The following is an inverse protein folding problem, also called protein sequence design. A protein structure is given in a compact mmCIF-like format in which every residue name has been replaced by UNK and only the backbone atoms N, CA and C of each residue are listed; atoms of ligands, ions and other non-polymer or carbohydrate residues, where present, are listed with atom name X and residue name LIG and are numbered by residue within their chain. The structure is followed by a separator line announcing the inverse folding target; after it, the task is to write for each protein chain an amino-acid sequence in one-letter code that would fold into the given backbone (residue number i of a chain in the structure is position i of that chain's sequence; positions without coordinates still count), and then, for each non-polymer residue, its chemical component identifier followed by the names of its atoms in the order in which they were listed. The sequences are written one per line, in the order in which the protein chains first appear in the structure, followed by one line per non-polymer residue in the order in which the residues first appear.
data_IF_853356379526
#
_entry.id   IF_853356379526
#
_cell.length_a   1.000
_cell.length_b   1.000
_cell.length_c   1.000
_cell.angle_alpha   90.00
_cell.angle_beta   90.00
_cell.angle_gamma   90.00
#
_symmetry.space_group_name_H-M   'P 1'
#
loop_
_entity.id
_entity.type
_entity.pdbx_description
1 polymer ?
#
# COMPACT_ATOMS: atom_id res chain seq x y z
N UNK A 1 26.96 2.40 -5.04
CA UNK A 1 25.85 2.18 -4.33
C UNK A 1 24.87 3.13 -5.38
N UNK A 2 23.65 2.15 -5.68
CA UNK A 2 22.84 3.09 -7.00
C UNK A 2 22.26 4.12 -6.17
N UNK A 3 21.64 5.43 -6.40
CA UNK A 3 20.89 5.90 -5.38
C UNK A 3 19.64 5.80 -5.13
N UNK A 4 19.31 4.86 -5.42
CA UNK A 4 17.97 3.46 -4.95
C UNK A 4 18.56 3.12 -4.07
N UNK A 5 19.27 2.58 -3.64
CA UNK A 5 19.84 1.62 -2.02
C UNK A 5 19.58 2.54 -0.82
N UNK A 6 19.84 3.74 -1.08
CA UNK A 6 19.99 4.81 0.38
C UNK A 6 18.26 4.87 1.11
N UNK A 7 17.58 5.60 0.14
CA UNK A 7 15.70 5.47 0.59
C UNK A 7 14.93 3.82 0.93
N UNK A 8 15.87 2.80 0.53
CA UNK A 8 15.06 1.61 0.90
C UNK A 8 14.91 1.04 2.25
N UNK A 9 16.08 1.75 2.89
CA UNK A 9 16.28 1.21 4.83
C UNK A 9 14.82 1.67 5.31
N UNK A 10 14.15 1.24 5.34
CA UNK A 10 13.10 2.07 6.30
C UNK A 10 10.99 1.64 6.13
N UNK A 11 11.31 0.47 5.26
CA UNK A 11 9.75 -0.16 5.05
C UNK A 11 9.61 -0.84 6.29
N UNK A 12 8.84 -1.50 7.26
CA UNK A 12 8.91 -2.45 8.48
C UNK A 12 7.48 -2.98 8.68
N UNK A 13 6.65 -3.50 7.37
CA UNK A 13 5.62 -3.75 7.24
C UNK A 13 5.76 -5.13 7.14
N UNK A 14 7.38 -5.73 7.33
CA UNK A 14 7.40 -6.85 6.79
C UNK A 14 8.07 -7.26 5.51
N UNK A 15 7.29 -6.52 4.76
CA UNK A 15 8.13 -6.54 3.06
C UNK A 15 9.15 -5.46 3.10
N UNK A 16 10.22 -5.83 2.13
CA UNK A 16 11.00 -4.71 1.67
C UNK A 16 10.78 -5.12 0.28
N UNK A 17 10.88 -3.17 -0.47
CA UNK A 17 10.85 -2.88 -1.77
C UNK A 17 12.19 -2.86 -2.53
N UNK A 18 12.06 -3.64 -3.11
CA UNK A 18 13.85 -4.11 -3.32
C UNK A 18 13.84 -3.58 -5.37
N UNK A 19 15.38 -3.23 -5.39
CA UNK A 19 15.23 -2.44 -6.54
C UNK A 19 15.04 -3.86 -7.93
N UNK A 20 14.99 -4.99 -7.18
CA UNK A 20 15.28 -6.28 -8.43
C UNK A 20 14.03 -6.81 -8.26
N UNK A 21 13.42 -7.43 -8.99
CA UNK A 21 12.58 -8.23 -8.84
C UNK A 21 12.70 -9.80 -8.14
N UNK A 22 12.02 -10.43 -7.34
CA UNK A 22 12.15 -11.02 -5.86
C UNK A 22 11.96 -12.27 -6.81
N UNK A 23 13.28 -13.12 -6.69
CA UNK A 23 13.01 -14.80 -6.27
C UNK A 23 12.04 -15.57 -6.18
N UNK A 24 11.97 -16.71 -6.39
CA UNK A 24 10.95 -17.77 -5.25
C UNK A 24 11.92 -17.74 -4.45
N UNK A 25 12.80 -18.04 -3.92
CA UNK A 25 14.02 -18.28 -3.34
C UNK A 25 13.59 -17.02 -1.97
N UNK A 26 13.38 -16.21 -2.64
CA UNK A 26 13.32 -14.94 -1.91
C UNK A 26 11.49 -14.45 -1.25
N UNK A 27 10.97 -15.00 -2.18
CA UNK A 27 9.76 -15.23 -1.59
C UNK A 27 9.13 -15.69 -0.62
N UNK A 28 9.65 -17.31 -1.02
CA UNK A 28 9.71 -18.17 0.17
C UNK A 28 10.27 -18.22 1.39
N UNK A 29 11.33 -17.42 1.83
CA UNK A 29 12.02 -16.73 3.01
C UNK A 29 10.89 -15.55 3.61
N UNK A 30 10.46 -14.48 2.97
CA UNK A 30 9.46 -13.46 3.72
C UNK A 30 8.03 -13.99 3.76
N UNK A 31 7.73 -14.29 2.59
CA UNK A 31 6.42 -14.53 2.33
C UNK A 31 5.71 -16.35 1.85
N UNK A 32 6.22 -17.44 2.80
CA UNK A 32 5.87 -18.72 3.03
C UNK A 32 4.53 -18.95 2.24
N UNK A 33 3.58 -18.26 3.01
CA UNK A 33 2.11 -18.59 2.47
C UNK A 33 2.31 -18.67 1.44
N UNK A 34 2.94 -18.13 0.52
CA UNK A 34 1.98 -17.99 -1.44
C UNK A 34 2.17 -19.36 -2.16
N UNK A 35 3.40 -20.64 -0.54
CA UNK A 35 4.11 -21.43 -1.47
C UNK A 35 3.06 -22.72 -1.05
N UNK A 36 1.63 -22.27 -0.47
CA UNK A 36 0.91 -23.41 0.38
C UNK A 36 0.20 -24.67 -0.31
N UNK A 37 0.51 -25.36 -0.33
CA UNK A 37 0.29 -26.55 -1.51
C UNK A 37 -1.16 -26.83 -0.92
N UNK A 38 -1.56 -26.90 -0.07
CA UNK A 38 -2.35 -27.49 0.72
C UNK A 38 -3.80 -26.49 1.19
N UNK A 39 -5.02 -26.90 1.39
CA UNK A 39 -6.17 -25.75 1.86
C UNK A 39 -6.18 -25.98 3.43
N UNK A 40 -6.29 -24.67 3.90
CA UNK A 40 -5.77 -24.86 5.27
C UNK A 40 -7.05 -26.00 6.29
N UNK A 41 -6.86 -26.54 7.12
CA UNK A 41 -7.87 -27.58 7.45
C UNK A 41 -9.30 -26.97 7.94
N UNK A 42 -9.79 -25.63 8.06
CA UNK A 42 -10.92 -24.91 7.93
C UNK A 42 -11.83 -24.82 6.87
N UNK A 43 -11.43 -25.47 5.89
CA UNK A 43 -11.68 -25.52 4.44
C UNK A 43 -12.53 -26.65 4.27
N UNK A 44 -13.43 -26.55 3.52
CA UNK A 44 -14.36 -27.71 3.07
C UNK A 44 -13.54 -28.48 1.66
N UNK A 45 -13.86 -29.97 1.40
CA UNK A 45 -13.47 -30.60 0.39
C UNK A 45 -13.65 -29.81 -0.66
N UNK A 46 -14.76 -28.80 -1.03
CA UNK A 46 -14.73 -28.66 -2.13
C UNK A 46 -13.68 -27.25 -2.37
N UNK A 47 -13.08 -26.71 -1.98
CA UNK A 47 -11.63 -25.73 -1.51
C UNK A 47 -11.00 -26.25 -2.24
N UNK A 48 -10.69 -25.69 -3.71
CA UNK A 48 -9.25 -26.10 -4.69
C UNK A 48 -8.13 -24.99 -4.01
N UNK A 49 -7.42 -25.60 -3.37
CA UNK A 49 -6.34 -24.90 -3.04
C UNK A 49 -5.49 -24.71 -4.37
N UNK A 50 -5.23 -23.79 -4.88
CA UNK A 50 -4.52 -22.81 -5.84
C UNK A 50 -3.29 -22.51 -5.64
N UNK A 51 -1.85 -22.73 -5.42
CA UNK A 51 -1.13 -22.44 -4.46
C UNK A 51 -0.45 -20.62 -5.11
N UNK A 52 -0.59 -19.77 -4.66
CA UNK A 52 -0.61 -18.41 -5.04
C UNK A 52 0.81 -18.29 -6.08
N UNK A 53 1.67 -18.95 -5.36
CA UNK A 53 2.74 -18.89 -6.26
C UNK A 53 2.71 -19.56 -7.78
N UNK A 54 1.50 -20.32 -8.32
CA UNK A 54 1.38 -20.84 -9.51
C UNK A 54 0.55 -19.59 -10.01
N UNK A 55 -0.15 -18.95 -9.51
CA UNK A 55 -0.41 -17.83 -9.99
C UNK A 55 0.46 -16.43 -10.57
N UNK A 56 1.78 -16.39 -9.50
CA UNK A 56 2.09 -15.59 -9.82
C UNK A 56 3.87 -16.01 -10.79
N UNK A 57 3.81 -16.97 -10.60
CA UNK A 57 4.60 -17.56 -11.99
C UNK A 57 3.82 -17.51 -13.54
N UNK A 58 2.53 -18.22 -13.56
CA UNK A 58 1.68 -17.16 -14.63
C UNK A 58 1.96 -15.60 -14.66
N UNK A 59 1.70 -15.13 -13.84
CA UNK A 59 2.14 -13.78 -14.05
C UNK A 59 3.65 -13.10 -14.25
N UNK A 60 4.21 -14.08 -13.89
CA UNK A 60 5.41 -13.39 -14.68
C UNK A 60 6.14 -14.13 -15.79
N UNK A 61 5.00 -15.20 -16.07
CA UNK A 61 5.51 -15.59 -17.65
C UNK A 61 4.94 -14.50 -19.09
N UNK A 62 4.00 -13.74 -18.53
CA UNK A 62 3.38 -12.54 -18.88
C UNK A 62 3.68 -10.89 -18.75
N UNK A 63 4.96 -11.41 -17.49
CA UNK A 63 5.86 -10.13 -17.91
C UNK A 63 5.55 -9.11 -16.46
N UNK A 64 4.99 -9.42 -15.41
CA UNK A 64 4.46 -9.12 -14.16
C UNK A 64 5.28 -9.57 -13.14
N UNK A 65 6.78 -9.04 -13.23
CA UNK A 65 7.50 -9.14 -11.85
C UNK A 65 7.18 -8.89 -10.38
N UNK A 66 7.59 -9.37 -9.50
CA UNK A 66 7.39 -9.00 -8.40
C UNK A 66 8.46 -8.49 -7.83
N UNK A 67 8.03 -7.04 -6.95
CA UNK A 67 9.29 -6.57 -6.23
C UNK A 67 9.24 -6.03 -4.68
N UNK A 68 7.29 -6.75 -3.98
CA UNK A 68 7.61 -6.41 -2.46
C UNK A 68 6.67 -7.45 -2.46
N UNK A 69 6.97 -8.10 -1.31
CA UNK A 69 5.82 -9.14 -0.94
C UNK A 69 5.58 -8.83 0.55
N UNK A 70 4.70 -9.30 1.29
CA UNK A 70 4.29 -8.99 2.88
C UNK A 70 3.43 -10.02 3.11
N UNK A 71 3.58 -10.77 4.32
CA UNK A 71 2.26 -11.17 4.44
C UNK A 71 2.00 -11.16 6.38
N UNK A 72 0.67 -11.37 6.65
CA UNK A 72 0.06 -10.97 7.96
C UNK A 72 0.79 -12.05 8.64
N UNK A 73 0.96 -11.43 10.06
CA UNK A 73 1.16 -12.07 11.01
C UNK A 73 0.23 -12.64 12.15
N UNK A 74 0.34 -14.30 12.37
CA UNK A 74 -0.09 -14.28 13.89
C UNK A 74 -0.06 -15.42 14.68
N UNK A 75 -0.27 -14.75 15.82
CA UNK A 75 0.12 -16.19 16.83
C UNK A 75 -0.43 -16.79 17.23
N UNK A 76 -1.23 -17.60 16.08
CA UNK A 76 -2.03 -19.24 16.01
C UNK A 76 -0.47 -20.37 15.28
N UNK A 77 -0.18 -20.72 16.31
CA UNK A 77 1.07 -22.56 15.43
C UNK A 77 0.12 -22.87 14.61
N UNK A 78 1.19 -22.79 13.18
CA UNK A 78 0.44 -23.07 12.37
C UNK A 78 -0.21 -22.46 11.36
N UNK A 79 -0.95 -21.45 11.88
CA UNK A 79 -2.00 -20.72 10.88
C UNK A 79 -0.73 -19.94 9.62
N UNK A 80 0.70 -19.55 10.20
CA UNK A 80 1.41 -18.79 9.51
C UNK A 80 1.40 -18.76 7.59
N UNK A 81 1.36 -20.18 7.20
CA UNK A 81 1.53 -20.30 5.87
C UNK A 81 0.16 -20.16 4.88
N UNK A 82 -0.89 -20.16 5.89
CA UNK A 82 -2.07 -19.62 5.24
C UNK A 82 -2.85 -18.22 5.28
N UNK A 83 -1.84 -17.20 5.99
CA UNK A 83 -2.14 -15.76 6.69
C UNK A 83 -2.41 -15.29 4.83
N UNK A 84 -2.84 -14.04 5.33
CA UNK A 84 -3.02 -12.95 3.82
C UNK A 84 -1.87 -12.10 3.75
N UNK A 85 -1.68 -12.22 2.33
CA UNK A 85 -0.16 -11.92 1.92
C UNK A 85 -0.97 -10.70 0.96
N UNK A 86 0.48 -9.95 0.70
CA UNK A 86 0.07 -9.26 -0.53
C UNK A 86 1.54 -8.98 -1.37
N UNK A 87 1.33 -9.15 -2.75
CA UNK A 87 2.50 -9.02 -3.47
C UNK A 87 2.40 -7.70 -4.62
N UNK A 88 3.36 -7.20 -4.80
CA UNK A 88 3.60 -5.59 -5.67
C UNK A 88 4.05 -5.71 -7.28
N UNK A 89 3.47 -6.18 -7.89
CA UNK A 89 4.08 -6.50 -9.60
C UNK A 89 4.37 -5.41 -10.33
N UNK A 90 5.43 -5.16 -10.95
CA UNK A 90 5.77 -4.46 -11.85
C UNK A 90 5.65 -4.77 -13.39
N UNK A 91 4.74 -4.46 -14.18
CA UNK A 91 5.08 -5.36 -15.61
C UNK A 91 6.14 -4.88 -16.89
N UNK A 92 6.84 -4.86 -17.49
CA UNK A 92 7.92 -5.03 -17.83
C UNK A 92 7.78 -3.99 -19.19
N UNK A 93 6.57 -3.47 -19.48
CA UNK A 93 6.34 -2.82 -20.95
C UNK A 93 6.11 -1.48 -20.00
N UNK A 94 6.03 -0.91 -18.92
CA UNK A 94 5.57 -0.19 -18.26
C UNK A 94 7.16 0.85 -18.04
N UNK A 95 7.39 1.78 -18.92
CA UNK A 95 8.49 2.48 -18.78
C UNK A 95 8.27 3.41 -17.27
N UNK A 96 9.10 3.13 -16.26
CA UNK A 96 9.00 3.94 -14.97
C UNK A 96 9.46 5.12 -14.97
N UNK A 97 8.08 6.06 -15.01
CA UNK A 97 8.68 7.42 -15.28
C UNK A 97 9.87 8.35 -13.58
N UNK A 98 10.58 9.12 -13.83
CA UNK A 98 11.49 9.60 -13.33
C UNK A 98 10.89 9.50 -12.08
N UNK A 99 11.26 8.64 -11.37
CA UNK A 99 11.14 8.73 -9.44
C UNK A 99 9.61 8.08 -9.22
N UNK A 100 8.82 7.27 -10.11
CA UNK A 100 7.22 6.38 -9.94
C UNK A 100 7.21 5.35 -11.07
N UNK A 101 6.81 4.50 -10.75
CA UNK A 101 6.61 3.01 -11.10
C UNK A 101 4.58 3.03 -11.02
N UNK A 102 4.09 2.49 -12.07
CA UNK A 102 2.87 1.82 -11.86
C UNK A 102 2.91 0.15 -11.10
N UNK A 103 2.20 -0.30 -10.11
CA UNK A 103 2.11 -1.14 -9.19
C UNK A 103 0.92 -2.00 -9.77
N UNK A 104 0.81 -3.23 -9.88
CA UNK A 104 -0.37 -3.85 -9.82
C UNK A 104 0.11 -4.99 -8.18
N UNK A 105 -0.84 -4.56 -7.41
CA UNK A 105 -1.10 -5.24 -5.98
C UNK A 105 -1.49 -6.01 -5.79
N UNK A 106 -1.51 -7.73 -5.98
CA UNK A 106 -2.12 -9.02 -5.76
C UNK A 106 -2.08 -9.28 -4.20
N UNK A 107 -3.81 -9.14 -3.47
CA UNK A 107 -3.65 -9.86 -2.27
C UNK A 107 -4.62 -10.81 -1.82
N UNK A 108 -4.19 -11.89 -1.68
CA UNK A 108 -4.75 -13.16 -1.34
C UNK A 108 -4.95 -13.90 0.11
N UNK A 109 -5.69 -14.87 0.52
CA UNK A 109 -5.23 -15.09 2.09
C UNK A 109 -5.74 -17.41 1.61
N UNK A 110 -4.50 -17.76 1.62
CA UNK A 110 -4.64 -18.97 1.74
C UNK A 110 -5.90 -19.88 2.62
N UNK A 111 -6.27 -19.37 3.63
CA UNK A 111 -7.32 -19.81 4.48
C UNK A 111 -8.52 -19.53 3.99
N UNK A 112 -8.81 -18.59 2.63
CA UNK A 112 -9.81 -18.28 1.97
C UNK A 112 -10.79 -17.41 2.79
N UNK A 113 -10.22 -16.38 3.48
CA UNK A 113 -10.46 -15.35 4.35
C UNK A 113 -10.68 -14.15 3.30
N UNK A 114 -10.28 -14.32 2.15
CA UNK A 114 -9.74 -13.16 1.01
C UNK A 114 -9.72 -13.88 -0.18
N UNK A 115 -10.94 -13.56 -1.14
CA UNK A 115 -10.29 -13.87 -2.59
C UNK A 115 -8.50 -12.96 -3.70
N UNK A 116 -8.34 -13.38 -3.91
CA UNK A 116 -7.33 -12.67 -5.03
C UNK A 116 -7.76 -11.97 -5.38
N UNK A 117 -7.30 -10.43 -5.52
CA UNK A 117 -7.36 -9.35 -5.29
C UNK A 117 -6.73 -8.27 -5.74
N UNK A 118 -6.88 -7.89 -7.35
CA UNK A 118 -5.77 -6.83 -8.48
C UNK A 118 -6.08 -5.81 -7.90
N UNK A 119 -5.50 -4.51 -7.24
CA UNK A 119 -5.62 -3.45 -7.40
C UNK A 119 -4.26 -2.50 -8.01
N UNK A 120 -4.74 -1.64 -8.98
CA UNK A 120 -3.95 -0.67 -9.26
C UNK A 120 -3.35 0.35 -8.28
N UNK A 121 -1.82 0.37 -8.69
CA UNK A 121 -1.12 1.53 -7.60
C UNK A 121 -0.51 1.84 -8.29
N UNK A 122 0.11 3.07 -7.42
CA UNK A 122 1.69 4.11 -8.04
C UNK A 122 2.40 3.67 -6.48
N UNK A 123 4.01 3.75 -7.73
CA UNK A 123 4.90 3.38 -6.40
C UNK A 123 5.69 4.73 -6.46
N UNK A 124 6.14 5.45 -5.69
CA UNK A 124 7.13 6.24 -5.56
C UNK A 124 8.04 6.15 -5.19
N UNK A 125 9.81 6.02 -5.90
CA UNK A 125 10.60 5.53 -5.75
C UNK A 125 11.42 5.98 -4.42
N UNK A 126 11.32 7.43 -4.75
CA UNK A 126 11.78 8.45 -3.35
C UNK A 126 11.45 8.50 -2.35
N UNK A 127 9.79 7.74 -1.66
CA UNK A 127 9.67 7.34 -0.26
C UNK A 127 9.40 6.15 -0.10
N UNK A 128 9.37 5.31 -1.08
CA UNK A 128 9.45 4.03 -0.91
C UNK A 128 8.46 3.41 -0.05
N UNK A 129 7.11 4.22 -0.82
CA UNK A 129 5.60 3.96 -0.44
C UNK A 129 4.88 3.45 -1.90
N UNK A 130 4.47 1.86 -1.59
CA UNK A 130 3.14 2.19 -2.33
C UNK A 130 1.65 2.95 -1.82
N UNK A 131 1.88 3.50 -3.35
CA UNK A 131 0.37 3.85 -3.38
C UNK A 131 -1.02 3.08 -3.49
N UNK A 132 -1.76 2.89 -2.79
CA UNK A 132 -2.92 2.27 -3.98
C UNK A 132 -3.68 3.22 -4.18
N UNK A 133 -4.74 3.67 -5.62
CA UNK A 133 -5.62 4.24 -5.85
C UNK A 133 -6.79 4.00 -5.12
N UNK A 134 -7.44 5.09 -5.45
CA UNK A 134 -8.83 4.72 -4.46
C UNK A 134 -9.43 4.18 -5.46
N UNK A 135 -10.91 3.98 -4.54
CA UNK A 135 -11.64 3.11 -5.69
C UNK A 135 -12.29 3.47 -7.05
N UNK A 136 -11.74 4.70 -7.57
CA UNK A 136 -11.40 5.18 -8.56
C UNK A 136 -11.00 4.34 -9.71
N UNK A 137 -10.17 3.92 -9.77
CA UNK A 137 -9.74 2.60 -10.77
C UNK A 137 -9.98 1.54 -10.05
N UNK A 138 -10.29 0.17 -11.54
CA UNK A 138 -10.67 -0.89 -11.49
C UNK A 138 -10.07 -2.01 -10.96
N UNK A 139 -10.39 -2.14 -9.28
CA UNK A 139 -10.37 -3.01 -8.71
C UNK A 139 -10.73 -4.34 -9.19
N UNK A 140 -10.01 -5.44 -9.74
CA UNK A 140 -10.47 -6.84 -10.18
C UNK A 140 -10.57 -7.75 -9.07
N UNK A 141 -11.62 -8.72 -8.91
CA UNK A 141 -11.57 -9.68 -7.72
C UNK A 141 -11.93 -11.09 -8.56
N UNK A 142 -10.59 -11.58 -8.67
CA UNK A 142 -10.77 -12.81 -8.54
C UNK A 142 -11.54 -14.13 -7.57
N UNK A 143 -12.13 -15.29 -7.79
CA UNK A 143 -12.67 -16.23 -6.89
C UNK A 143 -11.76 -17.41 -6.94
N UNK A 144 -11.48 -18.32 -5.94
CA UNK A 144 -10.77 -19.31 -6.05
C UNK A 144 -11.46 -20.82 -6.52
N UNK A 145 -12.00 -20.89 -7.89
CA UNK A 145 -12.43 -21.28 -8.13
C UNK A 145 -12.33 -21.50 -10.02
N UNK A 146 -12.23 -22.94 -10.27
CA UNK A 146 -12.33 -22.70 -11.89
C UNK A 146 -10.84 -22.74 -11.92
N UNK A 147 -10.14 -21.80 -13.51
CA UNK A 147 -9.12 -21.39 -13.82
C UNK A 147 -8.49 -20.40 -13.32
N UNK A 148 -8.38 -20.04 -11.77
CA UNK A 148 -8.10 -18.81 -11.02
C UNK A 148 -6.71 -18.62 -12.14
N UNK A 149 -6.05 -18.99 -12.10
CA UNK A 149 -4.76 -18.70 -13.01
C UNK A 149 -4.77 -17.59 -13.81
N UNK A 150 -5.73 -18.25 -15.07
CA UNK A 150 -6.15 -17.35 -16.17
C UNK A 150 -6.89 -15.86 -15.69
N UNK A 151 -7.72 -16.75 -14.73
CA UNK A 151 -8.47 -15.12 -14.59
C UNK A 151 -7.63 -13.92 -13.70
N UNK A 152 -7.27 -14.47 -12.80
CA UNK A 152 -5.39 -13.58 -12.29
C UNK A 152 -4.94 -12.72 -13.23
N UNK A 153 -4.44 -13.16 -14.16
CA UNK A 153 -3.85 -12.89 -15.67
C UNK A 153 -4.52 -11.85 -16.11
N UNK A 154 -6.07 -12.43 -16.81
CA UNK A 154 -6.74 -11.26 -17.95
C UNK A 154 -7.40 -9.95 -16.53
N UNK A 155 -7.02 -10.20 -14.81
CA UNK A 155 -7.23 -9.09 -14.46
C UNK A 155 -5.97 -8.31 -13.68
N UNK A 156 -4.93 -8.72 -14.23
CA UNK A 156 -3.70 -8.26 -14.11
C UNK A 156 -3.68 -7.52 -15.23
N UNK A 157 -3.71 -7.73 -16.65
CA UNK A 157 -4.18 -7.12 -17.76
C UNK A 157 -4.94 -5.90 -17.70
N UNK A 158 -6.42 -6.14 -17.41
CA UNK A 158 -7.53 -5.21 -17.24
C UNK A 158 -6.77 -4.22 -16.05
N UNK A 159 -6.26 -4.43 -14.99
CA UNK A 159 -5.57 -3.34 -14.31
C UNK A 159 -4.22 -2.55 -14.92
N UNK A 160 -3.90 -3.36 -15.76
CA UNK A 160 -2.67 -2.35 -16.38
C UNK A 160 -2.96 -1.33 -17.27
N UNK A 161 -4.57 -1.84 -17.71
CA UNK A 161 -5.07 -0.75 -18.82
C UNK A 161 -5.54 0.58 -18.45
N UNK A 162 -5.89 0.43 -16.63
CA UNK A 162 -5.47 1.79 -15.57
C UNK A 162 -4.47 2.60 -15.73
N UNK A 163 -3.11 1.72 -15.98
CA UNK A 163 -1.81 2.89 -16.27
C UNK A 163 -1.78 4.27 -16.84
N UNK A 164 -2.34 4.69 -17.93
CA UNK A 164 -1.78 5.89 -18.64
C UNK A 164 -2.82 7.02 -17.55
N UNK A 165 -4.25 6.56 -17.18
CA UNK A 165 -5.60 7.41 -16.42
C UNK A 165 -4.54 7.53 -15.00
N UNK A 166 -4.27 6.85 -14.27
CA UNK A 166 -3.37 6.98 -12.99
C UNK A 166 -2.32 7.63 -13.25
N UNK A 167 -1.17 7.57 -14.58
CA UNK A 167 -0.14 8.52 -14.63
C UNK A 167 -0.72 9.89 -14.81
N UNK A 168 -1.57 9.98 -15.92
CA UNK A 168 -2.75 11.65 -16.00
C UNK A 168 -3.21 12.09 -14.81
N UNK A 169 -3.51 11.11 -13.99
CA UNK A 169 -4.33 11.95 -12.67
C UNK A 169 -3.00 12.83 -11.56
N UNK A 170 -2.10 11.68 -11.90
CA UNK A 170 -0.36 12.20 -10.75
C UNK A 170 -0.41 12.92 -11.47
N UNK A 171 0.10 13.48 -13.09
CA UNK A 171 0.32 14.60 -13.03
C UNK A 171 -0.72 15.83 -13.16
N UNK A 172 -1.99 15.68 -13.28
CA UNK A 172 -2.73 16.64 -12.72
C UNK A 172 -2.58 17.09 -11.15
N UNK A 173 -2.39 16.15 -10.23
CA UNK A 173 -2.45 16.47 -8.85
C UNK A 173 -0.78 16.85 -8.50
N UNK A 174 0.22 16.97 -9.60
CA UNK A 174 1.67 18.00 -9.74
C UNK A 174 1.30 19.01 -10.25
N UNK A 175 0.44 19.47 -10.85
CA UNK A 175 -0.24 20.79 -11.36
C UNK A 175 -0.50 21.48 -10.35
N UNK A 176 -1.04 21.20 -9.38
CA UNK A 176 -2.06 22.09 -8.25
C UNK A 176 -1.44 22.35 -7.36
N UNK A 177 -1.13 23.43 -7.00
CA UNK A 177 -0.35 24.12 -6.02
C UNK A 177 -1.23 24.86 -4.82
N UNK A 178 -0.94 24.31 -3.58
CA UNK A 178 -1.31 24.35 -2.94
C UNK A 178 -0.92 25.64 -1.69
N UNK A 179 -1.55 26.24 -1.11
CA UNK A 179 -1.76 27.29 0.11
C UNK A 179 -1.71 26.68 1.24
N UNK A 180 -0.87 27.25 2.38
CA UNK A 180 -0.81 26.35 3.73
C UNK A 180 -1.91 26.73 4.64
N UNK A 181 -3.12 27.03 4.22
CA UNK A 181 -4.40 26.73 4.81
C UNK A 181 -5.19 25.25 4.34
N UNK A 182 -4.72 25.34 2.69
CA UNK A 182 -5.16 24.21 2.07
C UNK A 182 -4.54 22.70 2.46
N UNK A 183 -3.36 22.93 2.60
CA UNK A 183 -2.04 21.79 3.43
C UNK A 183 -2.63 21.22 4.72
N UNK A 184 -3.19 22.49 5.38
CA UNK A 184 -3.64 22.11 6.53
C UNK A 184 -4.40 21.45 6.96
N UNK A 185 -5.62 21.71 6.09
CA UNK A 185 -6.94 20.70 5.32
C UNK A 185 -6.84 19.30 5.22
N UNK A 186 -5.87 19.22 4.14
CA UNK A 186 -5.63 17.92 3.87
C UNK A 186 -4.75 17.18 4.85
N UNK A 187 -4.19 17.92 6.12
CA UNK A 187 -3.65 16.96 7.08
C UNK A 187 -4.66 16.63 8.30
N UNK A 188 -5.58 17.56 8.32
CA UNK A 188 -6.46 17.00 9.18
C UNK A 188 -7.73 16.05 8.63
N UNK A 189 -7.67 16.32 7.74
CA UNK A 189 -8.27 14.98 6.81
C UNK A 189 -7.80 13.54 6.92
N UNK A 190 -6.53 13.90 6.63
CA UNK A 190 -5.72 12.53 6.93
C UNK A 190 -5.29 12.22 8.64
N UNK A 191 -5.50 13.31 9.27
CA UNK A 191 -5.61 13.15 10.72
C UNK A 191 -6.40 11.88 11.23
N UNK A 192 -7.40 12.43 11.02
CA UNK A 192 -9.15 12.04 10.91
C UNK A 192 -9.11 10.40 10.46
N UNK A 193 -8.22 10.24 9.11
CA UNK A 193 -8.44 8.97 8.88
C UNK A 193 -7.36 7.61 9.59
N UNK A 194 -6.46 8.72 9.70
CA UNK A 194 -5.45 7.80 10.62
C UNK A 194 -5.47 7.08 12.10
N UNK A 195 -6.16 8.50 12.49
CA UNK A 195 -6.69 8.14 13.95
C UNK A 195 -8.37 8.23 14.45
N UNK A 196 -9.31 7.64 13.59
CA UNK A 196 -10.83 7.45 13.97
C UNK A 196 -10.98 7.76 15.05
N UNK A 197 -10.34 6.90 16.30
CA UNK A 197 -10.90 6.70 17.80
C UNK A 197 -10.18 7.61 18.65
N UNK A 198 -9.57 8.94 17.84
CA UNK A 198 -8.74 9.79 18.82
C UNK A 198 -10.36 11.01 19.51
N UNK A 199 -10.03 11.25 20.87
CA UNK A 199 -11.28 12.39 21.68
C UNK A 199 -10.12 12.96 21.92
N UNK A 200 -10.96 13.89 22.39
CA UNK A 200 -10.29 15.00 23.38
C UNK A 200 -9.37 13.97 25.05
N UNK A 201 -10.75 13.00 25.26
CA UNK A 201 -10.41 12.14 26.73
C UNK A 201 -8.96 11.52 26.08
N UNK A 202 -9.13 10.78 24.75
CA UNK A 202 -8.41 9.78 24.59
C UNK A 202 -7.92 10.53 22.75
N UNK A 203 -6.70 11.41 23.08
CA UNK A 203 -5.83 11.90 22.19
C UNK A 203 -4.92 11.52 20.64
N UNK A 204 -4.86 11.60 19.65
CA UNK A 204 -4.08 10.87 19.14
C UNK A 204 -2.38 11.53 19.36
N UNK A 205 -1.36 10.58 19.22
CA UNK A 205 -0.01 10.91 19.80
C UNK A 205 0.74 12.06 18.95
N UNK A 206 -0.06 12.99 17.99
CA UNK A 206 0.62 13.89 17.34
C UNK A 206 -0.39 14.51 16.51
N UNK A 207 -0.48 15.73 16.88
CA UNK A 207 -1.58 16.86 15.79
C UNK A 207 -1.18 16.65 14.16
N UNK A 208 -2.27 17.15 13.38
CA UNK A 208 -2.19 16.62 11.84
C UNK A 208 -1.01 17.66 11.64
N UNK A 209 -0.79 18.91 11.64
CA UNK A 209 0.37 18.84 11.18
C UNK A 209 1.71 18.35 11.09
N UNK A 210 1.92 17.75 12.30
CA UNK A 210 2.77 16.49 12.12
C UNK A 210 3.12 15.49 11.35
N UNK A 211 1.90 15.48 10.33
CA UNK A 211 1.61 14.55 9.09
C UNK A 211 2.58 15.10 7.91
N UNK A 212 2.54 16.71 7.85
CA UNK A 212 3.01 17.59 6.68
C UNK A 212 4.29 17.81 7.03
N UNK A 213 5.65 16.65 7.63
CA UNK A 213 6.53 17.03 7.80
C UNK A 213 7.64 16.08 6.66
N UNK A 214 8.23 16.88 6.32
CA UNK A 214 8.81 16.44 5.28
C UNK A 214 10.05 15.28 5.94
N UNK A 215 9.95 14.14 5.28
CA UNK A 215 10.84 13.78 5.50
C UNK A 215 12.55 13.44 4.74
N UNK A 216 12.43 14.66 3.84
CA UNK A 216 13.18 14.87 2.48
C UNK A 216 13.27 16.05 1.79
N UNK A 217 14.12 16.34 1.36
CA UNK A 217 14.17 17.71 0.90
C UNK A 217 13.11 17.89 -0.31
N UNK A 218 12.81 16.75 -0.94
CA UNK A 218 12.41 16.35 -2.18
C UNK A 218 10.69 16.90 -1.94
N UNK A 219 10.37 16.56 -0.76
CA UNK A 219 8.95 15.99 -0.29
C UNK A 219 8.47 17.79 0.05
N UNK A 220 9.21 18.26 -0.14
CA UNK A 220 9.22 20.76 0.33
C UNK A 220 8.07 20.84 -0.28
N UNK A 221 7.95 20.40 -1.84
CA UNK A 221 6.96 21.36 -2.80
C UNK A 221 5.64 21.43 -2.62
N UNK A 222 4.97 22.57 -2.68
CA UNK A 222 3.53 22.29 -2.09
C UNK A 222 2.48 22.29 -3.35
N UNK A 223 2.49 21.62 -4.06
CA UNK A 223 2.14 20.91 -4.79
C UNK A 223 1.38 19.75 -4.03
N UNK A 224 -0.50 19.38 -4.67
CA UNK A 224 -1.34 18.56 -4.13
C UNK A 224 -0.45 17.01 -4.01
N UNK A 225 0.17 17.17 -5.16
CA UNK A 225 1.19 15.04 -4.92
C UNK A 225 2.26 15.31 -4.19
N UNK A 226 2.65 16.31 -3.99
CA UNK A 226 3.79 15.84 -3.08
C UNK A 226 3.75 16.12 -1.50
N UNK A 227 2.28 16.84 -1.21
CA UNK A 227 1.82 16.87 0.33
C UNK A 227 0.97 15.74 -0.02
N UNK A 228 0.36 15.04 -0.60
CA UNK A 228 -0.30 13.64 -0.79
C UNK A 228 1.07 12.65 -0.18
N UNK A 229 2.08 12.73 -0.94
CA UNK A 229 2.66 12.09 -1.10
C UNK A 229 3.72 11.83 0.80
N UNK A 230 3.56 13.18 1.53
CA UNK A 230 3.97 13.16 2.41
C UNK A 230 3.38 13.15 3.50
N UNK A 231 1.79 13.11 3.97
CA UNK A 231 0.96 12.82 4.36
C UNK A 231 0.83 11.21 4.29
N UNK A 232 0.76 10.66 3.54
CA UNK A 232 0.52 9.32 3.23
C UNK A 232 1.82 8.47 3.30
N UNK A 233 2.91 8.96 3.68
CA UNK A 233 4.28 7.83 4.46
C UNK A 233 4.61 8.32 5.72
N UNK A 234 4.11 9.53 6.12
CA UNK A 234 3.52 9.54 7.62
C UNK A 234 2.49 8.94 8.46
N UNK A 235 1.43 8.86 7.70
CA UNK A 235 0.17 8.06 8.11
C UNK A 235 0.37 6.78 8.50
N UNK A 236 1.20 6.08 7.15
CA UNK A 236 1.07 4.94 6.83
C UNK A 236 2.28 4.47 7.98
N UNK A 237 3.67 4.73 7.60
CA UNK A 237 5.43 4.83 8.05
C UNK A 237 5.25 4.65 9.56
N UNK A 238 3.82 5.72 9.99
CA UNK A 238 4.26 6.16 11.67
C UNK A 238 6.05 6.73 11.89
N UNK A 239 6.04 6.40 13.09
CA UNK A 239 7.58 7.06 13.79
C UNK A 239 7.59 8.41 14.09
N UNK A 240 6.88 9.23 13.95
CA UNK A 240 6.53 10.46 14.40
C UNK A 240 6.25 10.61 15.99
N UNK A 241 7.22 11.38 16.40
CA UNK A 241 7.69 12.00 17.54
C UNK A 241 6.56 12.52 18.25
N UNK A 242 5.16 12.17 19.36
CA UNK A 242 4.67 13.41 20.00
C UNK A 242 4.38 13.05 21.18
N UNK A 243 3.14 13.00 21.82
CA UNK A 243 2.94 12.61 23.29
C UNK A 243 1.88 12.10 23.42
N UNK A 244 1.26 11.52 24.45
CA UNK A 244 -0.21 10.79 24.93
C UNK A 244 0.35 11.14 26.50
N UNK A 245 -1.04 10.65 27.04
CA UNK A 245 -1.34 10.59 28.41
C UNK A 245 -1.35 9.54 29.23
N UNK A 246 0.09 9.29 30.13
CA UNK A 246 0.17 8.15 30.79
C UNK A 246 -1.61 7.95 31.79
N UNK A 247 -1.16 6.67 32.52
CA UNK A 247 -2.35 6.10 32.95
C UNK A 247 -1.76 6.98 34.71
N UNK A 248 -1.00 7.79 34.72
CA UNK A 248 -0.42 9.15 36.19
C UNK A 248 -1.29 10.33 35.60
N UNK A 249 -1.63 10.39 34.20
CA UNK A 249 -1.94 11.41 33.98
C UNK A 249 -0.53 12.12 33.44
N UNK A 250 0.47 11.74 33.39
CA UNK A 250 1.58 12.49 32.84
C UNK A 250 1.79 12.33 31.65
N UNK A 251 2.29 13.54 30.70
CA UNK A 251 2.50 13.27 29.32
C UNK A 251 4.03 11.99 29.28
N UNK A 252 3.52 11.02 28.23
CA UNK A 252 4.63 10.17 27.90
C UNK A 252 4.72 10.40 26.46
N UNK A 253 6.22 10.42 26.29
CA UNK A 253 6.77 10.54 24.95
C UNK A 253 6.17 9.27 24.01
N UNK A 254 5.81 9.35 23.11
CA UNK A 254 5.48 7.84 22.06
C UNK A 254 5.99 8.43 20.65
N UNK A 255 6.19 7.69 20.05
CA UNK A 255 5.97 7.72 18.53
C UNK A 255 4.93 6.95 18.08
N UNK A 256 4.17 7.53 17.03
CA UNK A 256 3.31 7.08 16.12
C UNK A 256 3.63 5.64 15.58
N UNK A 257 2.74 4.61 15.77
CA UNK A 257 2.91 3.40 14.97
C UNK A 257 2.95 3.25 13.54
N UNK A 258 3.40 2.33 12.99
CA UNK A 258 3.22 1.74 11.44
C UNK A 258 2.09 1.25 11.41
N UNK A 259 1.82 1.56 10.09
CA UNK A 259 -0.22 0.69 9.46
C UNK A 259 0.47 -0.79 9.15
N UNK A 260 0.54 -1.73 9.91
CA UNK A 260 1.37 -2.84 9.81
C UNK A 260 0.02 -4.08 9.08
N UNK A 261 -1.41 -4.07 9.23
CA UNK A 261 -2.80 -5.16 9.10
C UNK A 261 -2.37 -4.56 7.37
N UNK A 262 -2.45 -5.39 6.50
CA UNK A 262 -3.04 -5.40 5.18
C UNK A 262 -4.50 -4.74 4.79
N UNK A 263 -5.47 -4.86 5.56
CA UNK A 263 -6.60 -4.59 4.99
C UNK A 263 -6.69 -2.53 5.71
N UNK A 264 -5.79 -2.36 7.07
CA UNK A 264 -5.76 -1.29 7.22
C UNK A 264 -5.39 -0.62 6.43
N UNK A 265 -4.19 -0.78 5.79
CA UNK A 265 -3.54 -0.42 5.00
C UNK A 265 -3.91 0.34 3.81
N UNK A 266 -4.62 -1.15 3.11
CA UNK A 266 -5.40 -0.84 1.77
C UNK A 266 -6.59 0.37 2.07
N UNK A 267 -7.37 0.00 3.13
CA UNK A 267 -8.22 1.47 3.65
C UNK A 267 -7.98 2.84 3.71
N UNK A 268 -6.48 2.71 4.46
CA UNK A 268 -6.12 3.86 4.53
C UNK A 268 -5.38 4.81 3.17
N UNK A 269 -5.36 3.62 2.68
CA UNK A 269 -4.52 4.69 1.31
C UNK A 269 -5.72 5.23 0.23
N UNK A 270 -6.56 3.91 -0.12
CA UNK A 270 -7.62 4.73 -0.77
C UNK A 270 -8.40 5.36 0.07
N UNK A 271 -8.66 5.79 1.29
CA UNK A 271 -9.23 6.98 2.02
C UNK A 271 -8.53 8.24 1.59
N UNK A 272 -7.37 8.40 1.48
CA UNK A 272 -6.32 9.38 1.53
C UNK A 272 -6.04 10.11 0.22
N UNK A 273 -6.25 8.94 -1.18
CA UNK A 273 -6.25 9.08 -2.48
C UNK A 273 -7.39 10.37 -2.93
N UNK A 274 -8.69 9.42 -2.28
CA UNK A 274 -9.84 9.97 -2.37
C UNK A 274 -10.46 11.58 -1.45
N UNK A 275 -9.97 11.45 -0.58
CA UNK A 275 -9.26 13.10 0.22
C UNK A 275 -8.63 13.97 -0.89
N UNK A 276 -7.69 13.75 -1.76
CA UNK A 276 -6.73 13.95 -2.39
C UNK A 276 -7.71 14.65 -3.93
N UNK A 277 -8.37 13.88 -4.49
CA UNK A 277 -9.16 13.72 -5.32
C UNK A 277 -10.62 14.99 -5.23
N UNK A 278 -10.39 14.78 -3.60
CA UNK A 278 -12.16 15.93 -3.55
C UNK A 278 -11.00 17.17 -3.15
N UNK A 279 -9.82 17.02 -3.13
CA UNK A 279 -9.60 18.65 -2.94
C UNK A 279 -8.68 18.79 -4.61
N UNK A 280 -8.56 17.82 -5.52
CA UNK A 280 -8.37 18.57 -6.64
C UNK A 280 -9.45 19.00 -7.41
N UNK A 281 -10.56 18.41 -6.94
CA UNK A 281 -11.76 18.46 -7.74
C UNK A 281 -12.62 20.40 -6.99
N UNK A 282 -12.24 20.63 -5.47
CA UNK A 282 -12.33 22.20 -5.37
C UNK A 282 -11.45 23.14 -6.35
N UNK A 283 -10.05 22.37 -6.24
CA UNK A 283 -8.94 23.04 -6.83
C UNK A 283 -9.52 23.54 -8.36
N UNK A 284 -9.84 23.16 -9.41
CA UNK A 284 -10.42 22.99 -10.04
C UNK A 284 -11.26 23.84 -10.21
N UNK A 285 -12.55 24.02 -9.05
CA UNK A 285 -13.98 24.55 -9.58
C UNK A 285 -14.01 25.94 -9.03
N UNK A 286 -12.75 26.19 -8.52
CA UNK A 286 -12.18 27.61 -7.83
C UNK A 286 -11.68 28.31 -8.88
#
# INVERSE_FOLDING_TARGET
MTFYNRYMSGMTNGGSVYGHALSNDELRARVPSIFALEAHESRSERFAAIPTIDVLDGLRSEGFDPFMAQQARTRIAGKAEFTKHLVRLRHRSITNAAGAAFEIILVNANDGTSSYQMIPGFFRFVCANGLMCGDTFGEVRVRHSGNAVHEVIEGAYTVLSEAPKVAEQVEQFKAITLTEAERSLLAEGAHSLRFPDATDDKPAPVRAPALLRPRRNEDRVADLWTTFNTLQENAVKGGLLGHAWGASGRPVRRRTREVAGIDQNKALNRALWTLTERMAELKRAA
#
